data_IF_776498944104
#
_entry.id   IF_776498944104
#
_cell.length_a   1.000
_cell.length_b   1.000
_cell.length_c   1.000
_cell.angle_alpha   90.00
_cell.angle_beta   90.00
_cell.angle_gamma   90.00
#
_symmetry.space_group_name_H-M   'P 1'
#
loop_
_entity.id
_entity.type
_entity.pdbx_description
1 polymer ?
2 branched ?
3 non-polymer ?
4 non-polymer ?
5 non-polymer ?
6 water ?
#
# COMPACT_ATOMS: atom_id res chain seq x y z
N UNK A 1 -14.67 -18.11 17.26
CA UNK A 1 -14.15 -16.93 16.58
C UNK A 1 -15.25 -15.97 16.10
N UNK A 2 -15.04 -14.68 16.34
CA UNK A 2 -15.98 -13.66 15.90
C UNK A 2 -15.34 -12.73 14.87
N UNK A 3 -16.18 -12.14 14.01
CA UNK A 3 -15.72 -11.10 13.10
C UNK A 3 -15.16 -9.95 13.95
N UNK A 4 -14.05 -9.36 13.50
CA UNK A 4 -13.51 -8.20 14.20
C UNK A 4 -14.31 -6.92 13.94
N UNK A 5 -14.53 -6.13 14.98
CA UNK A 5 -15.18 -4.82 14.84
C UNK A 5 -14.19 -3.68 15.11
N UNK A 6 -14.29 -2.62 14.31
CA UNK A 6 -13.44 -1.44 14.50
C UNK A 6 -13.95 -0.59 15.65
N UNK A 7 -13.52 -0.91 16.87
CA UNK A 7 -14.07 -0.27 18.06
C UNK A 7 -13.12 0.71 18.76
N UNK A 8 -11.89 0.81 18.27
CA UNK A 8 -10.88 1.63 18.93
C UNK A 8 -10.48 2.83 18.08
N UNK A 9 -9.95 3.86 18.73
CA UNK A 9 -9.33 4.98 18.03
C UNK A 9 -7.86 4.67 17.85
N UNK A 10 -7.16 5.49 17.06
CA UNK A 10 -5.72 5.32 16.89
C UNK A 10 -4.98 5.67 18.18
N UNK A 11 -3.88 4.99 18.44
CA UNK A 11 -3.00 5.40 19.53
C UNK A 11 -2.39 6.75 19.17
N UNK A 12 -2.03 7.53 20.18
CA UNK A 12 -1.34 8.79 19.95
C UNK A 12 0.02 8.48 19.35
N UNK A 13 0.32 9.14 18.23
CA UNK A 13 1.57 8.92 17.51
C UNK A 13 2.59 10.00 17.87
N UNK A 14 3.55 9.66 18.74
CA UNK A 14 4.60 10.61 19.10
C UNK A 14 5.93 10.33 18.39
N UNK A 15 6.07 9.10 17.88
CA UNK A 15 7.23 8.71 17.06
C UNK A 15 6.96 7.36 16.39
N UNK A 16 7.95 6.86 15.65
CA UNK A 16 7.79 5.56 15.01
C UNK A 16 8.93 4.62 15.40
N UNK A 17 8.59 3.38 15.76
CA UNK A 17 9.61 2.39 16.10
C UNK A 17 9.73 1.33 15.01
N UNK A 18 10.91 0.72 14.89
CA UNK A 18 11.10 -0.36 13.92
C UNK A 18 10.17 -1.53 14.26
N UNK A 19 9.53 -2.09 13.23
CA UNK A 19 8.61 -3.21 13.43
C UNK A 19 9.09 -4.46 12.69
N UNK A 20 9.46 -4.28 11.41
CA UNK A 20 9.93 -5.39 10.61
C UNK A 20 10.80 -4.95 9.46
N UNK A 21 11.73 -5.81 9.08
CA UNK A 21 12.63 -5.55 7.95
C UNK A 21 13.15 -6.91 7.52
N UNK A 22 13.09 -7.22 6.22
CA UNK A 22 13.49 -8.56 5.79
C UNK A 22 14.88 -8.66 5.16
N UNK A 23 15.45 -7.53 4.75
CA UNK A 23 16.77 -7.54 4.11
C UNK A 23 16.83 -8.50 2.91
N UNK A 24 15.73 -8.59 2.17
CA UNK A 24 15.56 -9.63 1.15
C UNK A 24 16.62 -9.62 0.04
N UNK A 25 17.02 -8.42 -0.39
CA UNK A 25 17.96 -8.32 -1.51
C UNK A 25 19.37 -8.71 -1.07
N UNK A 26 19.76 -8.29 0.14
CA UNK A 26 21.05 -8.70 0.72
C UNK A 26 21.12 -10.22 0.79
N UNK A 27 20.09 -10.82 1.35
CA UNK A 27 20.06 -12.26 1.56
C UNK A 27 19.93 -13.01 0.23
N UNK A 28 19.15 -12.44 -0.69
CA UNK A 28 18.93 -13.05 -1.98
C UNK A 28 20.10 -13.00 -2.94
N UNK A 29 21.18 -12.31 -2.56
CA UNK A 29 22.43 -12.37 -3.32
C UNK A 29 22.97 -13.80 -3.32
N UNK A 30 22.61 -14.54 -2.28
CA UNK A 30 23.12 -15.90 -2.08
C UNK A 30 22.11 -16.73 -1.31
N UNK A 31 20.91 -16.86 -1.89
CA UNK A 31 19.85 -17.69 -1.35
C UNK A 31 18.71 -17.72 -2.36
N UNK A 32 17.81 -18.68 -2.22
CA UNK A 32 16.69 -18.81 -3.14
C UNK A 32 15.54 -17.89 -2.73
N UNK A 33 15.78 -16.58 -2.92
CA UNK A 33 14.81 -15.54 -2.56
C UNK A 33 14.04 -15.11 -3.82
N UNK A 34 12.71 -15.13 -3.73
CA UNK A 34 11.88 -14.80 -4.89
C UNK A 34 11.99 -13.32 -5.25
N UNK A 35 12.03 -13.01 -6.55
CA UNK A 35 11.89 -11.64 -6.98
C UNK A 35 10.46 -11.18 -6.70
N UNK A 36 10.30 -10.02 -6.08
CA UNK A 36 8.96 -9.48 -5.80
C UNK A 36 8.87 -8.02 -6.19
N UNK A 37 7.66 -7.48 -6.05
CA UNK A 37 7.45 -6.04 -5.90
C UNK A 37 6.05 -5.84 -5.34
N UNK A 38 5.67 -4.58 -5.14
CA UNK A 38 4.36 -4.26 -4.57
C UNK A 38 4.07 -5.03 -3.27
N UNK A 39 4.95 -4.90 -2.26
CA UNK A 39 4.75 -5.65 -1.01
C UNK A 39 3.78 -4.96 -0.06
N UNK A 40 3.32 -5.69 0.94
CA UNK A 40 2.62 -5.09 2.07
C UNK A 40 2.71 -5.97 3.29
N UNK A 41 2.00 -5.57 4.34
CA UNK A 41 1.98 -6.35 5.58
C UNK A 41 0.50 -6.47 5.96
N UNK A 42 0.12 -7.63 6.48
CA UNK A 42 -1.25 -7.83 6.94
C UNK A 42 -1.26 -8.83 8.09
N UNK A 43 -2.13 -8.60 9.07
CA UNK A 43 -2.19 -9.47 10.24
C UNK A 43 -3.40 -10.40 10.26
N UNK A 44 -3.17 -11.61 10.76
CA UNK A 44 -4.23 -12.52 11.19
C UNK A 44 -4.37 -12.30 12.69
N UNK A 45 -5.37 -12.93 13.33
CA UNK A 45 -5.48 -12.73 14.79
C UNK A 45 -4.35 -13.35 15.59
N UNK A 46 -3.62 -14.31 15.00
CA UNK A 46 -2.54 -14.99 15.73
C UNK A 46 -1.14 -14.77 15.12
N UNK A 47 -1.08 -13.97 14.04
CA UNK A 47 0.16 -13.83 13.30
C UNK A 47 0.11 -12.64 12.34
N UNK A 48 1.24 -11.96 12.19
CA UNK A 48 1.36 -10.92 11.16
C UNK A 48 2.36 -11.39 10.12
N UNK A 49 2.07 -11.09 8.85
CA UNK A 49 2.89 -11.59 7.76
C UNK A 49 3.20 -10.54 6.69
N UNK A 50 4.32 -10.74 6.00
CA UNK A 50 4.70 -9.94 4.83
C UNK A 50 4.01 -10.50 3.59
N UNK A 51 3.57 -9.61 2.69
CA UNK A 51 2.90 -10.00 1.45
C UNK A 51 3.58 -9.27 0.30
N UNK A 52 3.55 -9.86 -0.88
CA UNK A 52 4.10 -9.21 -2.09
C UNK A 52 3.71 -9.99 -3.33
N UNK A 53 3.89 -9.35 -4.49
CA UNK A 53 3.68 -10.04 -5.76
C UNK A 53 4.99 -10.62 -6.27
N UNK A 54 5.09 -11.95 -6.25
CA UNK A 54 6.26 -12.64 -6.79
C UNK A 54 6.32 -12.46 -8.31
N UNK A 55 7.51 -12.68 -8.87
CA UNK A 55 7.70 -12.65 -10.32
C UNK A 55 7.97 -14.06 -10.84
N UNK A 56 7.82 -15.05 -9.97
CA UNK A 56 7.98 -16.45 -10.35
C UNK A 56 9.40 -16.79 -10.76
N UNK A 57 10.36 -16.32 -9.97
CA UNK A 57 11.80 -16.56 -10.21
C UNK A 57 12.57 -16.04 -9.00
N UNK A 58 13.76 -16.58 -8.76
CA UNK A 58 14.64 -15.99 -7.73
C UNK A 58 15.48 -14.88 -8.35
N UNK A 59 16.14 -14.09 -7.50
CA UNK A 59 16.96 -12.98 -7.97
C UNK A 59 18.19 -13.44 -8.74
N UNK A 60 18.87 -14.49 -8.23
CA UNK A 60 20.05 -15.01 -8.92
C UNK A 60 19.66 -15.83 -10.15
N UNK A 61 18.41 -16.30 -10.19
CA UNK A 61 17.90 -17.05 -11.33
C UNK A 61 17.97 -16.22 -12.59
N UNK A 62 18.26 -16.86 -13.72
CA UNK A 62 18.35 -16.14 -14.98
C UNK A 62 17.01 -15.54 -15.41
N UNK A 63 15.91 -16.11 -14.94
CA UNK A 63 14.58 -15.59 -15.26
C UNK A 63 14.27 -14.26 -14.54
N UNK A 64 15.18 -13.81 -13.68
CA UNK A 64 15.04 -12.48 -13.07
C UNK A 64 15.26 -11.39 -14.13
N UNK A 65 15.91 -11.74 -15.23
CA UNK A 65 16.10 -10.83 -16.36
C UNK A 65 14.75 -10.36 -16.90
N UNK A 66 14.46 -9.08 -16.78
CA UNK A 66 13.23 -8.55 -17.35
C UNK A 66 12.10 -8.35 -16.34
N UNK A 67 12.40 -8.50 -15.06
CA UNK A 67 11.38 -8.39 -14.00
C UNK A 67 10.93 -6.97 -13.70
N UNK A 68 11.36 -6.00 -14.50
CA UNK A 68 10.75 -4.67 -14.42
C UNK A 68 9.30 -4.76 -14.92
N UNK A 69 9.02 -5.79 -15.71
CA UNK A 69 7.69 -6.05 -16.27
C UNK A 69 6.61 -6.17 -15.17
N UNK A 70 5.49 -5.47 -15.35
CA UNK A 70 4.44 -5.40 -14.32
C UNK A 70 3.47 -6.60 -14.26
N UNK A 71 3.07 -7.12 -15.42
CA UNK A 71 1.95 -8.06 -15.48
C UNK A 71 2.22 -9.27 -16.36
N UNK A 72 2.73 -10.35 -15.76
CA UNK A 72 2.99 -11.59 -16.50
C UNK A 72 2.18 -12.70 -15.87
N UNK A 73 2.17 -13.87 -16.52
CA UNK A 73 1.42 -15.03 -16.03
C UNK A 73 2.18 -15.76 -14.92
N UNK A 74 3.34 -15.22 -14.54
CA UNK A 74 4.23 -15.89 -13.62
C UNK A 74 4.23 -15.20 -12.28
N UNK A 75 3.36 -14.20 -12.14
CA UNK A 75 3.21 -13.50 -10.87
C UNK A 75 2.15 -14.16 -10.00
N UNK A 76 2.31 -13.99 -8.69
CA UNK A 76 1.34 -14.48 -7.71
C UNK A 76 1.51 -13.68 -6.43
N UNK A 77 0.40 -13.48 -5.71
CA UNK A 77 0.47 -12.95 -4.36
C UNK A 77 1.00 -14.03 -3.44
N UNK A 78 2.13 -13.77 -2.78
CA UNK A 78 2.65 -14.68 -1.77
C UNK A 78 2.66 -14.01 -0.40
N UNK A 79 2.65 -14.81 0.65
CA UNK A 79 2.85 -14.28 2.01
C UNK A 79 3.90 -15.10 2.69
N UNK A 80 4.59 -14.50 3.66
CA UNK A 80 5.65 -15.21 4.37
C UNK A 80 5.87 -14.63 5.77
N UNK A 81 6.55 -15.39 6.66
CA UNK A 81 6.67 -14.94 8.06
C UNK A 81 7.34 -13.58 8.22
N UNK A 82 6.85 -12.81 9.19
CA UNK A 82 7.31 -11.44 9.44
C UNK A 82 8.84 -11.36 9.48
N UNK A 83 9.40 -10.44 8.69
CA UNK A 83 10.84 -10.15 8.69
C UNK A 83 11.77 -11.21 8.12
N UNK A 84 11.22 -12.37 7.75
CA UNK A 84 11.93 -13.32 6.93
C UNK A 84 11.88 -12.80 5.50
N UNK A 85 12.79 -13.26 4.63
CA UNK A 85 12.67 -12.84 3.23
C UNK A 85 11.72 -13.76 2.46
N UNK A 86 11.19 -13.30 1.32
CA UNK A 86 10.31 -14.22 0.56
C UNK A 86 11.13 -15.28 -0.17
N UNK A 87 11.23 -16.47 0.39
CA UNK A 87 11.99 -17.54 -0.25
C UNK A 87 11.08 -18.54 -0.95
N UNK A 88 11.65 -19.33 -1.84
CA UNK A 88 10.91 -20.39 -2.54
C UNK A 88 10.30 -21.38 -1.55
N UNK A 89 10.97 -21.60 -0.43
CA UNK A 89 10.60 -22.67 0.51
C UNK A 89 9.74 -22.22 1.69
N UNK A 90 9.62 -20.91 1.91
CA UNK A 90 8.84 -20.40 3.05
C UNK A 90 7.66 -19.53 2.63
N UNK A 91 7.52 -19.28 1.33
CA UNK A 91 6.45 -18.43 0.81
C UNK A 91 5.19 -19.22 0.47
N UNK A 92 4.06 -18.77 0.99
CA UNK A 92 2.76 -19.41 0.72
C UNK A 92 2.02 -18.62 -0.36
N UNK A 93 1.56 -19.30 -1.42
CA UNK A 93 0.81 -18.60 -2.47
C UNK A 93 -0.64 -18.40 -2.07
N UNK A 94 -1.08 -17.14 -2.04
CA UNK A 94 -2.47 -16.83 -1.71
C UNK A 94 -3.38 -16.95 -2.94
N UNK A 95 -2.91 -16.45 -4.07
CA UNK A 95 -3.63 -16.56 -5.35
C UNK A 95 -2.73 -16.10 -6.49
N UNK A 96 -3.18 -16.34 -7.72
CA UNK A 96 -2.38 -16.03 -8.92
C UNK A 96 -2.83 -14.72 -9.56
N UNK A 97 -1.88 -13.84 -9.88
CA UNK A 97 -2.22 -12.58 -10.49
C UNK A 97 -1.14 -11.52 -10.33
N UNK A 98 -1.41 -10.33 -10.85
CA UNK A 98 -0.41 -9.26 -10.88
C UNK A 98 -0.89 -7.97 -10.23
N UNK A 99 -1.98 -8.07 -9.47
CA UNK A 99 -2.47 -6.97 -8.64
C UNK A 99 -3.30 -7.61 -7.52
N UNK A 100 -3.20 -7.09 -6.30
CA UNK A 100 -3.81 -7.80 -5.18
C UNK A 100 -4.23 -6.94 -3.98
N UNK A 101 -5.05 -7.54 -3.12
CA UNK A 101 -5.30 -7.03 -1.78
C UNK A 101 -5.59 -8.25 -0.91
N UNK A 102 -5.53 -8.09 0.40
CA UNK A 102 -5.80 -9.19 1.31
C UNK A 102 -6.11 -8.62 2.69
N UNK A 103 -7.03 -9.26 3.40
CA UNK A 103 -7.30 -8.87 4.79
C UNK A 103 -8.01 -9.99 5.54
N UNK A 104 -7.80 -10.06 6.85
CA UNK A 104 -8.49 -11.02 7.70
C UNK A 104 -9.70 -10.33 8.34
N UNK A 105 -10.85 -11.03 8.40
CA UNK A 105 -12.05 -10.45 9.01
C UNK A 105 -12.24 -10.82 10.48
N UNK A 106 -11.27 -11.55 11.03
CA UNK A 106 -11.35 -12.00 12.41
C UNK A 106 -11.68 -13.49 12.46
N UNK A 107 -12.40 -13.97 11.44
CA UNK A 107 -12.68 -15.40 11.29
C UNK A 107 -11.76 -16.03 10.25
N UNK A 108 -11.72 -15.44 9.06
CA UNK A 108 -10.86 -15.94 7.99
C UNK A 108 -10.31 -14.82 7.11
N UNK A 109 -9.33 -15.16 6.28
CA UNK A 109 -8.69 -14.19 5.42
C UNK A 109 -9.31 -14.18 4.02
N UNK A 110 -9.56 -12.97 3.51
CA UNK A 110 -9.93 -12.81 2.11
C UNK A 110 -8.70 -12.36 1.33
N UNK A 111 -8.43 -13.00 0.20
CA UNK A 111 -7.39 -12.53 -0.71
C UNK A 111 -7.96 -12.37 -2.11
N UNK A 112 -7.57 -11.29 -2.79
CA UNK A 112 -8.04 -11.03 -4.14
C UNK A 112 -6.84 -10.81 -5.07
N UNK A 113 -6.78 -11.57 -6.17
CA UNK A 113 -5.76 -11.41 -7.19
C UNK A 113 -6.43 -11.15 -8.52
N UNK A 114 -5.86 -10.24 -9.29
CA UNK A 114 -6.37 -9.97 -10.64
C UNK A 114 -5.37 -10.52 -11.64
N UNK A 115 -5.85 -11.13 -12.72
CA UNK A 115 -4.96 -11.59 -13.79
C UNK A 115 -5.62 -11.39 -15.14
N UNK A 116 -4.88 -11.66 -16.21
CA UNK A 116 -5.42 -11.55 -17.56
C UNK A 116 -4.64 -10.55 -18.39
N UNK A 117 -5.02 -10.41 -19.67
CA UNK A 117 -4.41 -9.39 -20.52
C UNK A 117 -5.07 -8.04 -20.22
N UNK A 118 -4.49 -6.95 -20.71
CA UNK A 118 -4.98 -5.61 -20.40
C UNK A 118 -6.47 -5.41 -20.66
N UNK A 119 -6.99 -6.02 -21.72
CA UNK A 119 -8.37 -5.82 -22.13
C UNK A 119 -9.35 -6.90 -21.69
N UNK A 120 -8.88 -7.86 -20.89
CA UNK A 120 -9.74 -8.98 -20.50
C UNK A 120 -9.37 -9.53 -19.11
N UNK A 121 -9.00 -8.63 -18.20
CA UNK A 121 -8.58 -9.02 -16.85
C UNK A 121 -9.77 -9.38 -15.96
N UNK A 122 -9.51 -10.21 -14.94
CA UNK A 122 -10.55 -10.60 -14.00
C UNK A 122 -9.99 -10.78 -12.60
N UNK A 123 -10.80 -10.45 -11.60
CA UNK A 123 -10.42 -10.63 -10.21
C UNK A 123 -11.02 -11.93 -9.70
N UNK A 124 -10.24 -12.68 -8.92
CA UNK A 124 -10.79 -13.84 -8.22
C UNK A 124 -10.70 -13.57 -6.73
N UNK A 125 -11.83 -13.69 -6.04
CA UNK A 125 -11.88 -13.47 -4.60
C UNK A 125 -11.78 -14.79 -3.85
N UNK A 126 -10.70 -14.94 -3.07
CA UNK A 126 -10.51 -16.12 -2.22
C UNK A 126 -10.92 -15.81 -0.79
N UNK A 127 -11.63 -16.74 -0.16
CA UNK A 127 -11.96 -16.65 1.26
C UNK A 127 -11.63 -17.99 1.94
N UNK A 128 -10.86 -17.92 3.03
CA UNK A 128 -10.41 -19.12 3.73
C UNK A 128 -9.73 -20.09 2.77
N UNK A 129 -8.82 -19.54 1.95
CA UNK A 129 -7.99 -20.30 1.02
C UNK A 129 -8.75 -21.05 -0.10
N UNK A 130 -9.98 -20.62 -0.39
CA UNK A 130 -10.76 -21.17 -1.51
C UNK A 130 -11.34 -20.04 -2.35
N UNK A 131 -11.37 -20.24 -3.68
CA UNK A 131 -11.97 -19.23 -4.56
C UNK A 131 -13.49 -19.19 -4.36
N UNK A 132 -14.05 -17.99 -4.21
CA UNK A 132 -15.48 -17.85 -3.88
C UNK A 132 -16.24 -17.05 -4.93
N UNK A 133 -15.69 -15.91 -5.33
CA UNK A 133 -16.35 -15.05 -6.32
C UNK A 133 -15.34 -14.54 -7.35
N UNK A 134 -15.85 -14.13 -8.51
CA UNK A 134 -15.02 -13.64 -9.61
C UNK A 134 -15.65 -12.38 -10.20
N UNK A 135 -14.79 -11.46 -10.65
CA UNK A 135 -15.27 -10.19 -11.21
C UNK A 135 -14.54 -9.91 -12.52
N UNK A 136 -15.30 -9.74 -13.60
CA UNK A 136 -14.69 -9.44 -14.89
C UNK A 136 -14.43 -7.95 -15.04
N UNK A 137 -13.41 -7.60 -15.82
CA UNK A 137 -13.14 -6.20 -16.18
C UNK A 137 -14.40 -5.50 -16.69
N UNK A 138 -14.61 -4.25 -16.23
CA UNK A 138 -15.77 -3.46 -16.65
C UNK A 138 -15.39 -2.31 -17.59
N UNK A 139 -14.08 -2.03 -17.67
CA UNK A 139 -13.59 -0.98 -18.55
C UNK A 139 -12.55 -1.50 -19.56
N UNK A 140 -12.16 -2.76 -19.40
CA UNK A 140 -11.24 -3.42 -20.34
C UNK A 140 -9.91 -2.68 -20.48
N UNK A 141 -9.41 -2.19 -19.36
CA UNK A 141 -8.13 -1.48 -19.37
C UNK A 141 -7.42 -1.65 -18.03
N UNK A 142 -6.81 -2.82 -17.86
CA UNK A 142 -6.06 -3.17 -16.66
C UNK A 142 -6.86 -3.03 -15.37
N UNK A 143 -7.85 -3.91 -15.19
CA UNK A 143 -8.55 -4.01 -13.91
C UNK A 143 -7.48 -4.20 -12.83
N UNK A 144 -7.54 -3.38 -11.78
CA UNK A 144 -6.45 -3.35 -10.80
C UNK A 144 -6.93 -2.87 -9.44
N UNK A 145 -6.16 -3.18 -8.40
CA UNK A 145 -6.58 -2.88 -7.04
C UNK A 145 -5.47 -2.34 -6.12
N UNK A 146 -5.65 -2.48 -4.81
CA UNK A 146 -4.91 -1.69 -3.82
C UNK A 146 -3.39 -1.88 -3.69
N UNK A 147 -2.92 -3.13 -3.76
CA UNK A 147 -1.52 -3.50 -3.47
C UNK A 147 -1.11 -3.27 -2.01
N UNK A 148 -2.12 -3.18 -1.13
CA UNK A 148 -1.92 -3.26 0.31
C UNK A 148 -3.18 -3.81 0.95
N UNK A 149 -3.16 -4.04 2.26
CA UNK A 149 -4.26 -4.74 2.91
C UNK A 149 -5.58 -3.97 2.86
N UNK A 150 -6.69 -4.72 2.82
CA UNK A 150 -8.01 -4.12 2.99
C UNK A 150 -8.32 -4.12 4.48
N UNK A 151 -9.51 -3.70 4.86
CA UNK A 151 -9.89 -3.65 6.27
C UNK A 151 -11.32 -4.14 6.41
N UNK A 152 -11.62 -4.84 7.50
CA UNK A 152 -12.95 -5.40 7.68
C UNK A 152 -13.65 -4.83 8.91
N UNK A 153 -14.97 -4.82 8.87
CA UNK A 153 -15.77 -4.50 10.06
C UNK A 153 -17.04 -5.34 10.08
N UNK A 154 -17.17 -6.15 11.14
CA UNK A 154 -18.28 -7.09 11.29
C UNK A 154 -18.48 -7.98 10.06
N UNK A 155 -17.38 -8.45 9.48
CA UNK A 155 -17.45 -9.33 8.31
C UNK A 155 -17.42 -8.63 6.97
N UNK A 156 -17.65 -7.32 6.97
CA UNK A 156 -17.71 -6.57 5.71
C UNK A 156 -16.35 -5.96 5.39
N UNK A 157 -15.76 -6.37 4.27
CA UNK A 157 -14.44 -5.88 3.88
C UNK A 157 -14.49 -5.12 2.57
N UNK A 158 -14.52 -3.78 2.65
CA UNK A 158 -14.51 -2.94 1.45
C UNK A 158 -13.16 -3.01 0.71
N UNK A 159 -13.20 -2.94 -0.62
CA UNK A 159 -12.00 -2.93 -1.45
C UNK A 159 -12.16 -1.93 -2.60
N UNK A 160 -11.12 -1.15 -2.88
CA UNK A 160 -11.19 -0.19 -3.99
C UNK A 160 -10.55 -0.79 -5.24
N UNK A 161 -11.25 -0.70 -6.38
CA UNK A 161 -10.74 -1.15 -7.66
C UNK A 161 -10.76 0.02 -8.64
N UNK A 162 -9.83 0.03 -9.58
CA UNK A 162 -9.90 0.94 -10.71
C UNK A 162 -9.79 0.12 -12.00
N UNK A 163 -10.52 0.55 -13.02
CA UNK A 163 -10.40 -0.06 -14.34
C UNK A 163 -10.55 1.09 -15.34
N UNK A 164 -9.62 1.19 -16.29
CA UNK A 164 -9.61 2.29 -17.24
C UNK A 164 -8.28 3.01 -17.28
N UNK A 165 -8.29 4.23 -17.82
CA UNK A 165 -7.05 4.97 -18.05
C UNK A 165 -6.27 5.32 -16.77
N UNK A 166 -4.95 5.41 -16.92
CA UNK A 166 -4.07 5.87 -15.84
C UNK A 166 -3.73 7.35 -16.05
N UNK A 167 -4.10 7.87 -17.21
CA UNK A 167 -3.75 9.23 -17.59
C UNK A 167 -4.99 10.04 -17.98
N UNK A 168 -6.13 9.68 -17.40
CA UNK A 168 -7.40 10.33 -17.68
C UNK A 168 -8.48 9.77 -16.77
N UNK A 169 -9.72 10.24 -16.94
CA UNK A 169 -10.85 9.73 -16.14
C UNK A 169 -10.99 8.21 -16.26
N UNK A 170 -11.07 7.52 -15.12
CA UNK A 170 -11.18 6.06 -15.08
C UNK A 170 -12.41 5.62 -14.30
N UNK A 171 -12.72 4.33 -14.35
CA UNK A 171 -13.90 3.79 -13.66
C UNK A 171 -13.51 3.11 -12.34
N UNK A 172 -13.59 3.86 -11.25
CA UNK A 172 -13.26 3.34 -9.94
C UNK A 172 -14.52 2.83 -9.24
N UNK A 173 -14.42 1.68 -8.59
CA UNK A 173 -15.54 1.08 -7.87
C UNK A 173 -15.12 0.71 -6.46
N UNK A 174 -16.06 0.81 -5.53
CA UNK A 174 -15.82 0.30 -4.17
C UNK A 174 -16.67 -0.94 -3.98
N UNK A 175 -16.03 -2.08 -3.74
CA UNK A 175 -16.75 -3.34 -3.52
C UNK A 175 -16.82 -3.64 -2.04
N UNK A 176 -17.92 -4.27 -1.63
CA UNK A 176 -18.12 -4.63 -0.24
C UNK A 176 -18.28 -6.13 -0.18
N UNK A 177 -17.29 -6.81 0.38
CA UNK A 177 -17.30 -8.27 0.44
C UNK A 177 -17.63 -8.78 1.84
N UNK A 178 -18.29 -9.93 1.89
CA UNK A 178 -18.42 -10.66 3.16
C UNK A 178 -18.22 -12.15 2.89
N UNK A 179 -17.28 -12.75 3.62
CA UNK A 179 -16.88 -14.14 3.38
C UNK A 179 -16.60 -14.39 1.89
N UNK A 180 -16.07 -13.36 1.22
CA UNK A 180 -15.71 -13.47 -0.19
C UNK A 180 -16.85 -13.21 -1.15
N UNK A 181 -18.07 -13.10 -0.64
CA UNK A 181 -19.23 -12.84 -1.50
C UNK A 181 -19.45 -11.34 -1.66
N UNK A 182 -19.91 -10.94 -2.85
CA UNK A 182 -20.21 -9.54 -3.15
C UNK A 182 -21.55 -9.12 -2.54
N UNK A 183 -21.49 -8.22 -1.57
CA UNK A 183 -22.70 -7.70 -0.94
C UNK A 183 -23.25 -6.55 -1.78
N UNK A 184 -22.32 -5.78 -2.34
CA UNK A 184 -22.66 -4.51 -2.98
C UNK A 184 -21.40 -3.92 -3.59
N UNK A 185 -21.57 -3.19 -4.68
CA UNK A 185 -20.51 -2.33 -5.19
C UNK A 185 -21.12 -1.00 -5.62
N UNK A 186 -20.29 0.04 -5.64
CA UNK A 186 -20.75 1.37 -6.03
C UNK A 186 -19.67 2.10 -6.80
N UNK A 187 -20.07 2.95 -7.74
CA UNK A 187 -19.11 3.75 -8.47
C UNK A 187 -18.60 4.87 -7.58
N UNK A 188 -17.33 5.25 -7.79
CA UNK A 188 -16.68 6.30 -7.01
C UNK A 188 -17.46 7.61 -7.05
N UNK A 189 -17.66 8.21 -5.88
CA UNK A 189 -18.32 9.51 -5.79
C UNK A 189 -17.40 10.50 -5.07
N UNK A 190 -17.83 11.77 -5.00
CA UNK A 190 -17.05 12.77 -4.30
C UNK A 190 -16.18 13.59 -5.24
N UNK A 191 -15.13 14.20 -4.72
CA UNK A 191 -14.37 15.18 -5.50
C UNK A 191 -13.00 14.70 -5.98
N UNK A 192 -12.61 13.49 -5.58
CA UNK A 192 -11.37 12.91 -6.09
C UNK A 192 -11.55 12.65 -7.58
N UNK A 193 -10.58 13.10 -8.38
CA UNK A 193 -10.71 13.06 -9.84
C UNK A 193 -10.02 11.83 -10.48
N UNK A 194 -9.15 11.18 -9.71
CA UNK A 194 -8.50 9.95 -10.18
C UNK A 194 -8.00 9.13 -9.00
N UNK A 195 -8.23 7.81 -9.05
CA UNK A 195 -7.93 6.93 -7.92
C UNK A 195 -7.08 5.71 -8.32
N UNK A 196 -5.94 5.53 -7.65
CA UNK A 196 -5.11 4.33 -7.83
C UNK A 196 -4.63 3.84 -6.48
N UNK A 197 -4.52 2.51 -6.35
CA UNK A 197 -3.72 1.90 -5.28
C UNK A 197 -3.98 2.47 -3.88
N UNK A 198 -5.21 2.32 -3.40
CA UNK A 198 -5.57 2.87 -2.09
C UNK A 198 -4.89 2.12 -0.95
N UNK A 199 -4.33 2.87 0.00
CA UNK A 199 -3.83 2.34 1.26
C UNK A 199 -4.85 2.67 2.35
N UNK A 200 -5.36 1.65 3.04
CA UNK A 200 -6.47 1.87 3.97
C UNK A 200 -6.16 1.40 5.38
N UNK A 201 -6.92 1.94 6.33
CA UNK A 201 -6.86 1.52 7.73
C UNK A 201 -8.23 1.79 8.35
N UNK A 202 -8.53 1.10 9.44
CA UNK A 202 -9.83 1.25 10.08
C UNK A 202 -9.73 1.69 11.53
N UNK A 203 -10.69 2.49 11.95
CA UNK A 203 -10.83 2.80 13.37
C UNK A 203 -12.30 3.15 13.58
N UNK A 204 -12.69 3.43 14.82
CA UNK A 204 -14.11 3.62 15.15
C UNK A 204 -14.85 4.61 14.24
N UNK A 205 -14.13 5.58 13.68
CA UNK A 205 -14.72 6.58 12.80
C UNK A 205 -15.06 6.02 11.41
N UNK A 206 -14.60 4.80 11.14
CA UNK A 206 -14.82 4.16 9.85
C UNK A 206 -13.53 3.66 9.21
N UNK A 207 -13.54 3.54 7.89
CA UNK A 207 -12.35 3.11 7.16
C UNK A 207 -11.83 4.29 6.34
N UNK A 208 -10.52 4.57 6.45
CA UNK A 208 -9.92 5.68 5.69
C UNK A 208 -8.89 5.12 4.69
N UNK A 209 -9.02 5.53 3.44
CA UNK A 209 -8.10 5.12 2.38
C UNK A 209 -7.38 6.32 1.78
N UNK A 210 -6.06 6.30 1.80
CA UNK A 210 -5.27 7.33 1.14
C UNK A 210 -4.72 6.73 -0.16
N UNK A 211 -5.04 7.35 -1.29
CA UNK A 211 -4.71 6.76 -2.59
C UNK A 211 -3.74 7.59 -3.44
N UNK A 212 -3.80 7.36 -4.74
CA UNK A 212 -2.90 8.02 -5.67
C UNK A 212 -3.71 8.53 -6.86
N UNK A 213 -3.58 9.81 -7.16
CA UNK A 213 -4.12 10.39 -8.38
C UNK A 213 -2.99 10.36 -9.37
N UNK A 214 -3.03 9.47 -10.35
CA UNK A 214 -1.92 9.38 -11.30
C UNK A 214 -2.05 10.41 -12.43
N UNK A 215 -3.25 10.90 -12.63
CA UNK A 215 -3.56 11.76 -13.77
C UNK A 215 -3.00 13.19 -13.64
N UNK A 216 -3.43 13.95 -12.64
CA UNK A 216 -3.04 15.36 -12.54
C UNK A 216 -2.52 15.84 -11.19
N UNK A 217 -2.84 15.12 -10.12
CA UNK A 217 -2.61 15.67 -8.80
C UNK A 217 -1.46 15.13 -7.99
N UNK A 218 -0.64 16.04 -7.47
CA UNK A 218 0.45 15.63 -6.58
C UNK A 218 0.04 15.69 -5.12
N UNK A 219 -1.17 16.15 -4.85
CA UNK A 219 -1.78 15.91 -3.54
C UNK A 219 -2.46 14.54 -3.62
N UNK A 220 -2.77 13.93 -2.48
CA UNK A 220 -3.37 12.60 -2.51
C UNK A 220 -4.87 12.62 -2.30
N UNK A 221 -5.58 11.84 -3.13
CA UNK A 221 -7.02 11.63 -2.94
C UNK A 221 -7.28 10.74 -1.74
N UNK A 222 -8.39 11.01 -1.05
CA UNK A 222 -8.78 10.25 0.12
C UNK A 222 -10.19 9.73 -0.10
N UNK A 223 -10.40 8.46 0.26
CA UNK A 223 -11.72 7.87 0.23
C UNK A 223 -12.05 7.43 1.64
N UNK A 224 -13.18 7.91 2.16
CA UNK A 224 -13.61 7.55 3.51
C UNK A 224 -14.82 6.64 3.41
N UNK A 225 -14.72 5.44 3.96
CA UNK A 225 -15.75 4.42 3.75
C UNK A 225 -16.49 4.09 5.04
N UNK A 226 -17.81 4.16 5.00
CA UNK A 226 -18.64 3.64 6.08
C UNK A 226 -18.93 2.17 5.77
N UNK A 227 -18.38 1.25 6.58
CA UNK A 227 -18.54 -0.18 6.28
C UNK A 227 -19.88 -0.75 6.77
N UNK A 228 -20.62 0.00 7.58
CA UNK A 228 -21.95 -0.45 8.01
C UNK A 228 -23.00 -0.07 6.98
N UNK A 229 -23.03 1.20 6.61
CA UNK A 229 -23.94 1.70 5.59
C UNK A 229 -23.49 1.27 4.19
N UNK A 230 -22.20 0.94 4.09
CA UNK A 230 -21.59 0.56 2.82
C UNK A 230 -21.66 1.70 1.81
N UNK A 231 -21.21 2.87 2.26
CA UNK A 231 -21.13 4.06 1.42
C UNK A 231 -19.80 4.75 1.68
N UNK A 232 -19.50 5.77 0.88
CA UNK A 232 -18.20 6.41 0.96
C UNK A 232 -18.30 7.85 0.45
N UNK A 233 -17.26 8.64 0.73
CA UNK A 233 -17.10 9.95 0.12
C UNK A 233 -15.65 10.05 -0.34
N UNK A 234 -15.33 11.04 -1.16
CA UNK A 234 -13.95 11.26 -1.53
C UNK A 234 -13.60 12.74 -1.62
N UNK A 235 -12.32 13.02 -1.39
CA UNK A 235 -11.76 14.37 -1.59
C UNK A 235 -10.24 14.20 -1.69
N UNK A 236 -9.51 15.29 -1.47
CA UNK A 236 -8.06 15.23 -1.42
C UNK A 236 -7.60 15.64 -0.03
N UNK A 237 -6.35 15.35 0.31
CA UNK A 237 -5.76 15.92 1.51
C UNK A 237 -5.61 17.42 1.23
N UNK A 238 -6.25 18.26 2.03
CA UNK A 238 -6.24 19.71 1.80
C UNK A 238 -4.84 20.30 1.95
N UNK A 239 -4.02 19.69 2.81
CA UNK A 239 -2.72 20.25 3.18
C UNK A 239 -1.82 20.57 1.98
N UNK A 240 -1.08 21.69 2.08
CA UNK A 240 -0.07 22.03 1.07
C UNK A 240 1.20 21.20 1.22
N UNK A 241 1.27 20.36 2.25
CA UNK A 241 2.34 19.37 2.35
C UNK A 241 2.00 18.23 1.38
N UNK A 242 2.55 18.31 0.17
CA UNK A 242 2.17 17.39 -0.91
C UNK A 242 2.92 16.07 -0.78
N UNK A 243 2.23 14.95 -1.04
CA UNK A 243 2.80 13.65 -0.70
C UNK A 243 2.87 12.60 -1.80
N UNK A 244 2.63 12.99 -3.04
CA UNK A 244 2.77 12.05 -4.13
C UNK A 244 4.31 12.24 -4.58
N UNK A 245 4.70 11.47 -5.58
CA UNK A 245 6.03 11.56 -6.16
C UNK A 245 5.96 11.08 -7.60
N UNK A 246 6.51 11.87 -8.55
CA UNK A 246 7.12 13.19 -8.36
C UNK A 246 6.06 14.23 -8.00
N UNK A 247 6.49 15.42 -7.58
CA UNK A 247 5.56 16.44 -7.10
C UNK A 247 6.21 17.83 -7.13
N UNK A 248 5.39 18.90 -7.21
CA UNK A 248 5.93 20.26 -7.08
C UNK A 248 6.39 20.52 -5.66
N UNK A 249 7.04 21.66 -5.45
CA UNK A 249 7.40 22.05 -4.09
C UNK A 249 6.16 22.39 -3.28
N UNK A 250 6.26 22.30 -1.95
CA UNK A 250 5.11 22.61 -1.10
C UNK A 250 4.77 24.09 -1.16
N UNK A 251 3.55 24.41 -1.63
CA UNK A 251 3.05 25.79 -1.60
C UNK A 251 2.53 26.11 -0.20
N UNK A 252 1.79 27.20 -0.05
CA UNK A 252 1.21 27.55 1.25
C UNK A 252 -0.29 27.35 1.30
N UNK A 253 -0.89 27.08 0.14
CA UNK A 253 -2.31 26.71 0.09
C UNK A 253 -2.46 25.42 -0.71
N UNK A 254 -3.04 24.39 -0.09
CA UNK A 254 -3.23 23.13 -0.77
C UNK A 254 -4.57 23.13 -1.48
N UNK A 255 -5.04 21.94 -1.89
CA UNK A 255 -6.32 21.83 -2.57
C UNK A 255 -7.14 20.67 -2.01
N UNK A 256 -8.36 20.95 -1.58
CA UNK A 256 -9.24 19.97 -0.96
C UNK A 256 -10.05 19.13 -1.96
N UNK A 257 -10.41 19.73 -3.09
CA UNK A 257 -11.40 19.13 -3.98
C UNK A 257 -10.99 19.04 -5.44
N UNK A 258 -9.70 19.24 -5.70
CA UNK A 258 -9.14 19.08 -7.03
C UNK A 258 -7.66 18.74 -6.92
N UNK A 259 -7.07 18.18 -7.99
CA UNK A 259 -5.65 17.86 -8.00
C UNK A 259 -4.77 19.11 -7.89
N UNK A 260 -3.72 19.08 -7.07
CA UNK A 260 -2.72 20.13 -7.12
C UNK A 260 -1.83 19.87 -8.34
N UNK A 261 -1.69 20.88 -9.22
CA UNK A 261 -1.05 20.70 -10.53
C UNK A 261 0.48 20.83 -10.51
N UNK A 262 1.13 20.32 -11.55
CA UNK A 262 2.57 20.44 -11.69
C UNK A 262 3.20 19.20 -12.30
N UNK A 263 2.70 18.03 -11.90
CA UNK A 263 3.19 16.76 -12.44
C UNK A 263 2.00 15.94 -12.93
N UNK A 264 2.03 15.58 -14.21
CA UNK A 264 0.96 14.81 -14.81
C UNK A 264 1.39 13.37 -15.11
N UNK A 265 0.43 12.46 -15.14
CA UNK A 265 0.68 11.10 -15.62
C UNK A 265 1.84 10.37 -14.91
N UNK A 266 1.90 10.50 -13.59
CA UNK A 266 2.88 9.74 -12.80
C UNK A 266 2.45 9.76 -11.35
N UNK A 267 3.17 9.06 -10.49
CA UNK A 267 2.81 9.02 -9.08
C UNK A 267 3.34 7.78 -8.41
N UNK A 268 3.22 7.70 -7.09
CA UNK A 268 3.61 6.51 -6.36
C UNK A 268 2.52 6.15 -5.34
N UNK A 269 2.34 4.85 -5.10
CA UNK A 269 1.44 4.42 -4.04
C UNK A 269 1.99 4.90 -2.70
N UNK A 270 1.12 5.49 -1.88
CA UNK A 270 1.50 5.99 -0.56
C UNK A 270 0.36 5.89 0.43
N UNK A 271 0.50 6.55 1.59
CA UNK A 271 -0.47 6.40 2.66
C UNK A 271 -0.47 7.61 3.58
N UNK A 272 -1.45 7.69 4.47
CA UNK A 272 -1.43 8.66 5.55
C UNK A 272 -2.29 8.14 6.68
N UNK A 273 -2.10 8.71 7.88
CA UNK A 273 -3.02 8.49 8.98
C UNK A 273 -3.66 9.84 9.32
N UNK A 274 -4.94 9.96 9.01
CA UNK A 274 -5.67 11.22 9.13
C UNK A 274 -6.54 11.21 10.38
N UNK A 275 -6.11 11.92 11.42
CA UNK A 275 -6.71 11.79 12.74
C UNK A 275 -6.62 13.08 13.56
N UNK A 276 -7.22 14.16 13.06
CA UNK A 276 -7.17 15.45 13.73
C UNK A 276 -5.75 15.89 14.06
N UNK A 277 -5.50 16.23 15.32
CA UNK A 277 -4.17 16.63 15.75
C UNK A 277 -3.18 15.46 15.77
N UNK A 278 -3.69 14.24 15.60
CA UNK A 278 -2.83 13.06 15.57
C UNK A 278 -2.54 12.62 14.13
N UNK A 279 -2.60 13.57 13.20
CA UNK A 279 -2.37 13.27 11.79
C UNK A 279 -0.88 13.17 11.42
N UNK A 280 -0.51 12.08 10.75
CA UNK A 280 0.84 11.93 10.19
C UNK A 280 0.78 11.54 8.71
N UNK A 281 1.64 12.16 7.90
CA UNK A 281 1.68 11.87 6.47
C UNK A 281 3.04 11.28 6.10
N UNK A 282 3.04 10.30 5.20
CA UNK A 282 4.27 9.75 4.68
C UNK A 282 4.54 10.30 3.29
N UNK A 283 5.82 10.50 2.95
CA UNK A 283 6.20 10.85 1.60
C UNK A 283 7.67 10.55 1.35
N UNK A 284 8.02 10.44 0.07
CA UNK A 284 9.41 10.33 -0.33
C UNK A 284 10.08 11.67 0.02
N UNK A 285 11.37 11.64 0.29
CA UNK A 285 12.08 12.91 0.52
C UNK A 285 12.21 13.67 -0.80
N UNK A 286 12.75 13.02 -1.82
CA UNK A 286 12.86 13.64 -3.14
C UNK A 286 11.50 14.02 -3.73
N UNK A 287 11.48 15.12 -4.49
CA UNK A 287 10.28 15.52 -5.22
C UNK A 287 10.35 15.01 -6.65
N UNK A 288 11.49 14.45 -7.03
CA UNK A 288 11.71 14.02 -8.42
C UNK A 288 11.62 12.50 -8.58
N UNK A 289 12.08 11.77 -7.57
CA UNK A 289 12.13 10.31 -7.69
C UNK A 289 11.80 9.57 -6.39
N UNK A 290 11.65 8.25 -6.53
CA UNK A 290 11.30 7.39 -5.41
C UNK A 290 12.53 7.12 -4.54
N UNK A 291 12.98 8.17 -3.87
CA UNK A 291 14.12 8.03 -2.97
C UNK A 291 13.82 8.70 -1.64
N UNK A 292 14.30 8.05 -0.57
CA UNK A 292 14.07 8.56 0.77
C UNK A 292 12.63 8.34 1.21
N UNK A 293 12.40 8.43 2.50
CA UNK A 293 11.04 8.42 3.01
C UNK A 293 11.02 9.10 4.36
N UNK A 294 10.00 9.93 4.60
CA UNK A 294 9.87 10.61 5.89
C UNK A 294 8.41 10.65 6.33
N UNK A 295 8.20 10.69 7.64
CA UNK A 295 6.87 10.92 8.20
C UNK A 295 6.79 12.35 8.73
N UNK A 296 5.66 13.01 8.49
CA UNK A 296 5.49 14.39 8.96
C UNK A 296 4.20 14.55 9.75
N UNK A 297 4.30 15.13 10.94
CA UNK A 297 3.11 15.37 11.74
C UNK A 297 2.45 16.67 11.28
N UNK A 298 1.28 16.56 10.65
CA UNK A 298 0.61 17.73 10.06
C UNK A 298 -0.82 17.79 10.57
N UNK A 299 -1.05 18.56 11.65
CA UNK A 299 -2.36 18.61 12.31
C UNK A 299 -3.48 18.95 11.32
N UNK A 300 -4.53 18.13 11.29
CA UNK A 300 -5.71 18.38 10.46
C UNK A 300 -5.41 18.51 8.97
N UNK A 301 -4.39 17.78 8.51
CA UNK A 301 -3.98 17.82 7.10
C UNK A 301 -5.14 17.60 6.14
N UNK A 302 -6.03 16.69 6.51
CA UNK A 302 -7.19 16.35 5.67
C UNK A 302 -8.08 17.56 5.36
N UNK A 303 -8.32 18.41 6.36
CA UNK A 303 -9.30 19.49 6.24
C UNK A 303 -8.72 20.91 6.16
N UNK A 304 -7.46 21.06 6.57
CA UNK A 304 -6.84 22.40 6.65
C UNK A 304 -5.90 22.65 5.47
N UNK A 305 -6.28 23.53 4.55
CA UNK A 305 -5.46 23.81 3.36
C UNK A 305 -4.26 24.72 3.61
N UNK A 306 -3.99 25.06 4.87
CA UNK A 306 -2.83 25.87 5.23
C UNK A 306 -1.85 25.07 6.08
N UNK A 307 -2.22 23.84 6.43
CA UNK A 307 -1.49 23.08 7.45
C UNK A 307 -0.06 22.70 7.06
N UNK A 308 0.84 22.82 8.02
CA UNK A 308 2.27 22.57 7.82
C UNK A 308 2.77 21.62 8.91
N UNK A 309 4.00 21.08 8.77
CA UNK A 309 4.50 20.13 9.77
C UNK A 309 4.92 20.79 11.09
N UNK A 310 4.70 20.09 12.22
CA UNK A 310 5.18 20.53 13.52
C UNK A 310 6.13 19.51 14.14
N UNK A 311 6.24 18.35 13.51
CA UNK A 311 7.12 17.29 13.96
C UNK A 311 7.35 16.32 12.80
N UNK A 312 8.43 15.53 12.87
CA UNK A 312 8.73 14.62 11.79
C UNK A 312 9.68 13.50 12.15
N UNK A 313 9.84 12.56 11.23
CA UNK A 313 10.79 11.49 11.40
C UNK A 313 11.25 10.95 10.06
N UNK A 314 12.57 10.94 9.87
CA UNK A 314 13.15 10.35 8.67
C UNK A 314 13.16 8.83 8.80
N UNK A 315 12.73 8.14 7.74
CA UNK A 315 12.63 6.69 7.76
C UNK A 315 13.73 6.09 6.88
N UNK A 316 13.86 6.63 5.67
CA UNK A 316 14.91 6.24 4.74
C UNK A 316 15.58 7.51 4.23
N UNK A 317 16.91 7.52 4.16
CA UNK A 317 17.64 8.71 3.69
C UNK A 317 17.39 8.94 2.21
N UNK A 318 17.49 10.19 1.78
CA UNK A 318 17.27 10.54 0.38
C UNK A 318 18.27 9.86 -0.55
N UNK A 319 19.44 9.52 -0.02
CA UNK A 319 20.47 8.81 -0.80
C UNK A 319 20.06 7.37 -1.13
N UNK A 320 19.04 6.87 -0.43
CA UNK A 320 18.60 5.49 -0.58
C UNK A 320 17.24 5.38 -1.30
N UNK A 321 17.12 4.37 -2.15
CA UNK A 321 15.89 4.15 -2.91
C UNK A 321 14.74 3.70 -2.02
N UNK A 322 13.56 4.26 -2.25
CA UNK A 322 12.37 3.78 -1.58
C UNK A 322 11.40 3.21 -2.61
N UNK A 323 10.13 3.56 -2.52
CA UNK A 323 9.13 2.99 -3.42
C UNK A 323 7.73 3.10 -2.84
N UNK A 324 6.89 2.11 -3.12
CA UNK A 324 5.54 2.08 -2.57
C UNK A 324 5.56 2.12 -1.03
N UNK A 325 4.51 2.68 -0.46
CA UNK A 325 4.36 2.66 0.99
C UNK A 325 2.88 2.51 1.26
N UNK A 326 2.53 1.86 2.36
CA UNK A 326 1.13 1.63 2.66
C UNK A 326 0.86 1.37 4.13
N UNK A 327 -0.41 1.39 4.50
CA UNK A 327 -0.79 1.23 5.90
C UNK A 327 -1.28 -0.19 6.25
N UNK A 328 -1.11 -0.54 7.52
CA UNK A 328 -1.72 -1.74 8.09
C UNK A 328 -1.71 -1.55 9.60
N UNK A 329 -2.55 -2.30 10.30
CA UNK A 329 -2.50 -2.31 11.77
C UNK A 329 -2.79 -3.72 12.27
N UNK A 330 -2.23 -4.06 13.44
CA UNK A 330 -2.60 -5.31 14.10
C UNK A 330 -3.92 -5.09 14.85
N UNK A 331 -5.03 -5.38 14.18
CA UNK A 331 -6.35 -5.17 14.78
C UNK A 331 -6.64 -6.10 15.97
N UNK A 332 -5.78 -7.09 16.19
CA UNK A 332 -6.00 -8.06 17.26
C UNK A 332 -5.02 -7.93 18.44
N UNK A 333 -4.32 -6.79 18.50
CA UNK A 333 -3.40 -6.52 19.61
C UNK A 333 -4.16 -6.15 20.90
N UNK A 334 -3.49 -6.27 22.04
CA UNK A 334 -4.03 -5.87 23.33
C UNK A 334 -4.08 -4.34 23.46
N UNK A 335 -4.91 -3.83 24.38
CA UNK A 335 -4.94 -2.40 24.65
C UNK A 335 -6.20 -1.68 24.22
N UNK A 336 -6.20 -0.36 24.40
CA UNK A 336 -7.41 0.43 24.17
C UNK A 336 -7.37 1.20 22.85
N UNK A 337 -6.29 1.04 22.10
CA UNK A 337 -6.14 1.79 20.86
C UNK A 337 -5.44 0.96 19.78
N UNK A 338 -5.66 1.37 18.53
CA UNK A 338 -5.02 0.72 17.39
C UNK A 338 -3.71 1.44 17.11
N UNK A 339 -2.63 0.67 17.01
CA UNK A 339 -1.30 1.23 16.78
C UNK A 339 -1.06 1.34 15.28
N UNK A 340 -1.00 2.57 14.79
CA UNK A 340 -0.73 2.84 13.37
C UNK A 340 0.60 2.20 12.94
N UNK A 341 0.57 1.50 11.81
CA UNK A 341 1.79 0.94 11.22
C UNK A 341 1.86 1.25 9.73
N UNK A 342 3.05 1.11 9.16
CA UNK A 342 3.20 1.25 7.72
C UNK A 342 4.42 0.47 7.25
N UNK A 343 4.49 0.20 5.96
CA UNK A 343 5.68 -0.41 5.38
C UNK A 343 6.18 0.54 4.30
N UNK A 344 7.47 0.46 4.00
CA UNK A 344 7.98 1.15 2.82
C UNK A 344 8.65 0.09 1.96
N UNK A 345 8.33 0.10 0.66
CA UNK A 345 8.98 -0.78 -0.30
C UNK A 345 10.31 -0.16 -0.72
N UNK A 346 11.40 -0.90 -0.56
CA UNK A 346 12.71 -0.41 -0.95
C UNK A 346 13.10 -1.06 -2.28
N UNK A 347 12.81 -0.36 -3.37
CA UNK A 347 13.03 -0.92 -4.71
C UNK A 347 14.50 -0.94 -5.09
N UNK A 348 14.99 -2.10 -5.52
CA UNK A 348 16.37 -2.20 -6.02
C UNK A 348 16.33 -2.70 -7.46
N UNK A 349 17.34 -2.32 -8.23
CA UNK A 349 17.38 -2.71 -9.63
C UNK A 349 16.80 -1.66 -10.55
N UNK A 350 16.15 -2.12 -11.62
CA UNK A 350 15.69 -1.21 -12.66
C UNK A 350 14.42 -0.46 -12.26
N UNK A 351 14.22 0.75 -12.83
CA UNK A 351 15.04 1.39 -13.87
C UNK A 351 16.22 2.19 -13.32
N UNK A 352 16.23 2.48 -12.03
CA UNK A 352 17.26 3.33 -11.44
C UNK A 352 18.66 2.70 -11.38
N UNK A 353 18.71 1.38 -11.25
CA UNK A 353 19.98 0.68 -11.16
C UNK A 353 20.05 -0.37 -12.26
N UNK A 354 20.42 0.05 -13.47
CA UNK A 354 20.27 -0.78 -14.66
C UNK A 354 21.50 -1.63 -14.99
N UNK A 355 22.47 -1.66 -14.10
CA UNK A 355 23.61 -2.57 -14.28
C UNK A 355 23.16 -4.01 -14.09
N UNK A 356 22.12 -4.21 -13.28
CA UNK A 356 21.45 -5.50 -13.19
C UNK A 356 20.23 -5.49 -14.11
N UNK A 357 19.70 -6.67 -14.42
CA UNK A 357 18.63 -6.78 -15.41
C UNK A 357 17.28 -7.04 -14.75
N UNK A 358 17.32 -7.20 -13.43
CA UNK A 358 16.12 -7.47 -12.64
C UNK A 358 15.58 -6.22 -11.93
N UNK A 359 14.40 -6.39 -11.35
CA UNK A 359 13.81 -5.39 -10.46
C UNK A 359 13.19 -6.13 -9.28
N UNK A 360 13.57 -5.75 -8.07
CA UNK A 360 12.99 -6.38 -6.89
C UNK A 360 12.92 -5.36 -5.76
N UNK A 361 12.82 -5.84 -4.53
CA UNK A 361 12.71 -4.94 -3.39
C UNK A 361 12.94 -5.67 -2.07
N UNK A 362 13.16 -4.90 -1.00
CA UNK A 362 13.04 -5.45 0.33
C UNK A 362 11.98 -4.63 1.04
N UNK A 363 11.71 -4.96 2.30
CA UNK A 363 10.68 -4.30 3.07
C UNK A 363 11.28 -3.73 4.36
N UNK A 364 10.86 -2.52 4.71
CA UNK A 364 11.05 -2.05 6.09
C UNK A 364 9.67 -1.64 6.60
N UNK A 365 9.42 -1.85 7.88
CA UNK A 365 8.10 -1.57 8.44
C UNK A 365 8.26 -0.89 9.81
N UNK A 366 7.36 0.05 10.13
CA UNK A 366 7.36 0.72 11.43
C UNK A 366 5.97 0.78 12.04
N UNK A 367 5.90 0.90 13.36
CA UNK A 367 4.65 1.19 14.08
C UNK A 367 4.83 2.41 14.99
N UNK A 368 3.73 3.03 15.39
CA UNK A 368 3.80 4.24 16.20
C UNK A 368 4.13 3.92 17.66
N UNK A 369 4.76 4.88 18.33
CA UNK A 369 5.03 4.78 19.76
C UNK A 369 4.48 6.02 20.46
N UNK A 370 4.02 5.88 21.69
CA UNK A 370 3.61 7.06 22.45
C UNK A 370 4.81 7.74 23.09
N UNK A 371 5.97 7.09 23.01
CA UNK A 371 7.22 7.73 23.41
C UNK A 371 7.73 8.63 22.27
N UNK A 372 8.72 9.47 22.57
CA UNK A 372 9.40 10.25 21.53
C UNK A 372 10.78 9.64 21.31
N UNK A 373 10.80 8.59 20.49
CA UNK A 373 11.99 7.76 20.31
C UNK A 373 12.98 8.38 19.33
N UNK A 374 14.27 8.16 19.59
CA UNK A 374 15.31 8.53 18.64
C UNK A 374 15.05 7.89 17.28
N UNK A 375 15.53 8.53 16.22
CA UNK A 375 15.29 8.02 14.89
C UNK A 375 16.57 7.47 14.23
N UNK A 376 16.39 6.45 13.39
CA UNK A 376 17.49 5.97 12.55
C UNK A 376 17.02 6.07 11.11
N UNK A 377 17.85 5.61 10.17
CA UNK A 377 17.40 5.46 8.78
C UNK A 377 17.59 4.01 8.39
N UNK A 378 16.74 3.52 7.48
CA UNK A 378 16.69 2.09 7.18
C UNK A 378 16.83 1.78 5.68
N UNK A 379 18.07 1.58 5.23
CA UNK A 379 18.29 1.31 3.80
C UNK A 379 18.01 -0.15 3.48
N UNK A 380 17.83 -0.45 2.20
CA UNK A 380 17.73 -1.83 1.76
C UNK A 380 18.99 -2.57 2.19
N UNK A 381 20.15 -1.98 1.89
CA UNK A 381 21.41 -2.49 2.39
C UNK A 381 22.21 -3.38 1.46
N UNK A 382 21.67 -3.67 0.28
CA UNK A 382 22.39 -4.52 -0.69
C UNK A 382 23.35 -3.67 -1.53
N UNK A 383 24.46 -4.26 -1.93
CA UNK A 383 25.40 -3.60 -2.84
C UNK A 383 25.21 -4.17 -4.24
N UNK A 384 24.71 -3.34 -5.15
CA UNK A 384 24.45 -3.74 -6.55
C UNK A 384 25.66 -4.43 -7.19
N UNK A 385 26.86 -3.95 -6.87
CA UNK A 385 28.08 -4.46 -7.50
C UNK A 385 28.26 -5.96 -7.27
N UNK A 386 27.70 -6.48 -6.19
CA UNK A 386 27.82 -7.90 -5.87
C UNK A 386 27.07 -8.79 -6.86
N UNK A 387 26.04 -8.23 -7.50
CA UNK A 387 25.19 -8.98 -8.42
C UNK A 387 25.73 -8.95 -9.85
N UNK A 388 26.87 -8.29 -10.03
CA UNK A 388 27.44 -8.08 -11.36
C UNK A 388 28.32 -9.23 -11.81
X LIG B 1 -12.29 -11.63 -23.71
X LIG B 1 -12.09 -11.71 -25.23
X LIG B 1 -13.21 -12.48 -25.91
X LIG B 1 -13.53 -13.79 -25.19
X LIG B 1 -13.69 -13.54 -23.70
X LIG B 1 -13.98 -14.82 -22.92
X LIG B 1 -10.93 -9.92 -26.46
X LIG B 1 -10.95 -8.49 -26.90
X LIG B 1 -11.99 -10.36 -25.78
X LIG B 1 -12.86 -12.76 -27.25
X LIG B 1 -14.71 -14.33 -25.76
X LIG B 1 -12.52 -12.92 -23.19
X LIG B 1 -13.02 -15.80 -23.24
X LIG B 1 -9.96 -10.65 -26.74
X LIG B 2 -14.49 -15.65 -26.30
X LIG B 2 -15.79 -16.46 -26.30
X LIG B 2 -15.47 -17.90 -26.69
X LIG B 2 -14.72 -17.92 -28.03
X LIG B 2 -13.52 -16.96 -27.99
X LIG B 2 -12.81 -16.88 -29.33
X LIG B 2 -17.41 -15.54 -24.75
X LIG B 2 -18.01 -15.55 -23.37
X LIG B 2 -16.45 -16.42 -25.01
X LIG B 2 -16.63 -18.68 -26.73
X LIG B 2 -14.27 -19.24 -28.26
X LIG B 2 -13.93 -15.67 -27.58
X LIG B 2 -13.77 -16.61 -30.33
X LIG B 2 -17.81 -14.74 -25.59
X LIG B 3 -14.80 -19.82 -29.45
X LIG B 3 -13.94 -21.04 -29.79
X LIG B 3 -14.46 -21.83 -30.97
X LIG B 3 -15.96 -22.07 -30.86
X LIG B 3 -16.70 -20.78 -30.50
X LIG B 3 -18.17 -21.06 -30.27
X LIG B 3 -13.92 -21.91 -28.65
X LIG B 3 -13.76 -23.08 -30.99
X LIG B 3 -16.48 -22.57 -32.09
X LIG B 3 -16.16 -20.24 -29.30
X LIG B 3 -18.96 -19.86 -30.23
X LIG B 4 -13.35 -23.39 -32.34
X LIG B 4 -12.76 -24.80 -32.44
X LIG B 4 -11.48 -24.85 -31.59
X LIG B 4 -10.49 -23.83 -32.17
X LIG B 4 -11.15 -22.46 -32.17
X LIG B 4 -10.25 -21.41 -32.82
X LIG B 4 -12.53 -24.95 -33.82
X LIG B 4 -10.90 -26.14 -31.50
X LIG B 4 -9.32 -23.80 -31.39
X LIG B 4 -12.39 -22.48 -32.86
X LIG B 4 -10.58 -20.15 -32.27
X LIG B 5 -12.21 -26.29 -34.23
X LIG B 5 -12.00 -26.28 -35.75
X LIG B 5 -13.33 -26.01 -36.46
X LIG B 5 -14.33 -27.07 -36.03
X LIG B 5 -14.45 -27.06 -34.50
X LIG B 5 -15.45 -28.11 -34.03
X LIG B 5 -11.48 -27.54 -36.12
X LIG B 5 -13.16 -26.04 -37.87
X LIG B 5 -15.59 -26.83 -36.60
X LIG B 5 -13.19 -27.27 -33.89
X LIG B 5 -15.05 -29.40 -34.46
X LIG B 6 -10.08 -27.41 -36.46
X LIG B 6 -9.69 -28.75 -37.07
X LIG B 6 -9.82 -29.80 -35.98
X LIG B 6 -8.91 -29.46 -34.81
X LIG B 6 -9.24 -28.05 -34.29
X LIG B 6 -8.28 -27.64 -33.18
X LIG B 6 -8.38 -28.71 -37.61
X LIG B 6 -9.48 -31.07 -36.48
X LIG B 6 -9.07 -30.38 -33.76
X LIG B 6 -9.23 -27.11 -35.36
X LIG B 6 -6.94 -27.61 -33.65
X LIG B 7 -19.28 -19.44 -31.57
X LIG B 7 -19.94 -18.07 -31.53
X LIG B 7 -21.26 -18.12 -30.79
X LIG B 7 -22.14 -19.21 -31.39
X LIG B 7 -21.35 -20.52 -31.43
X LIG B 7 -22.15 -21.69 -32.01
X LIG B 7 -20.15 -17.62 -32.85
X LIG B 7 -21.91 -16.86 -30.83
X LIG B 7 -23.28 -19.39 -30.58
X LIG B 7 -20.17 -20.34 -32.20
X LIG B 7 -22.65 -21.29 -33.26
X LIG B 8 -22.09 -16.32 -29.50
X LIG B 8 -23.03 -15.11 -29.52
X LIG B 8 -22.36 -13.95 -30.27
X LIG B 8 -20.98 -13.66 -29.71
X LIG B 8 -20.15 -14.95 -29.66
X LIG B 8 -18.77 -14.74 -29.05
X LIG B 8 -23.39 -14.72 -28.20
X LIG B 8 -23.18 -12.80 -30.18
X LIG B 8 -20.34 -12.71 -30.53
X LIG B 8 -20.86 -15.93 -28.91
X LIG B 8 -17.97 -15.90 -29.23
X LIG B 9 -23.39 -22.34 -33.90
X LIG B 9 -23.65 -21.90 -35.34
X LIG B 9 -24.38 -20.56 -35.30
X LIG B 9 -25.69 -20.72 -34.51
X LIG B 9 -25.39 -21.34 -33.14
X LIG B 9 -26.66 -21.61 -32.33
X LIG B 9 -24.44 -22.85 -36.03
X LIG B 9 -24.64 -20.09 -36.60
X LIG B 9 -26.29 -19.46 -34.32
X LIG B 9 -24.66 -22.54 -33.29
X LIG B 9 -26.33 -22.34 -31.16
X LIG C 1 -18.90 -7.40 16.35
X LIG C 1 -18.65 -8.53 17.34
X LIG C 1 -19.68 -9.65 17.20
X LIG C 1 -21.09 -9.06 17.27
X LIG C 1 -21.22 -8.01 16.15
X LIG C 1 -22.64 -7.45 16.03
X LIG C 1 -16.51 -9.16 18.31
X LIG C 1 -15.10 -9.66 18.10
X LIG C 1 -17.30 -9.07 17.24
X LIG C 1 -19.49 -10.63 18.20
X LIG C 1 -22.05 -10.08 17.08
X LIG C 1 -20.26 -6.98 16.36
X LIG C 1 -22.91 -6.47 17.01
X LIG C 1 -16.89 -8.86 19.44
X LIG D 1 19.03 -10.12 -20.18
X LIG D 1 20.51 -10.47 -20.34
X LIG D 1 21.13 -9.69 -21.49
X LIG D 1 20.36 -9.99 -22.76
X LIG D 1 18.88 -9.70 -22.57
X LIG D 1 18.09 -10.17 -23.79
X LIG D 1 21.93 -11.25 -18.56
X LIG D 1 22.43 -11.06 -17.15
X LIG D 1 21.24 -10.25 -19.10
X LIG D 1 22.48 -10.07 -21.63
X LIG D 1 20.86 -9.21 -23.83
X LIG D 1 18.34 -10.32 -21.41
X LIG D 1 16.81 -9.57 -23.82
X LIG D 1 22.15 -12.29 -19.17
X LIG E 1 0.44 12.25 -9.19
X LIG F 1 2.45 -1.47 -11.08
X LIG F 1 1.62 -2.27 -10.23
X LIG F 1 1.61 -3.75 -10.31
X LIG F 1 2.41 -4.38 -11.16
X LIG F 1 0.82 -4.48 -9.53
X LIG F 1 1.77 -0.22 -11.44
X LIG F 1 0.62 -0.50 -12.47
X LIG F 1 -0.14 0.80 -13.09
X LIG F 1 -0.58 1.75 -11.96
X LIG F 1 -1.62 1.22 -11.02
X LIG F 1 -1.26 0.44 -14.05
X LIG F 1 -1.94 1.53 -14.84
X LIG F 1 -0.43 -1.58 -12.03
X LIG F 1 -0.54 -2.83 -12.72
X LIG F 1 -1.56 -3.82 -12.24
X LIG F 1 0.18 -3.09 -13.67
X LIG F 1 2.86 0.65 -11.92
X LIG F 1 3.02 0.51 -13.31
X LIG F 1 4.08 0.21 -11.26
X LIG F 1 4.61 1.33 -10.38
X LIG F 1 5.78 1.10 -9.66
X LIG F 1 4.33 2.65 -10.71
X LIG F 1 3.72 -0.98 -10.43
#
# INVERSE_FOLDING_TARGET
RNFNNLTKGLCTINSWHIYGKDNAVRIGESSDVLVTREPYVSCDPDECRFYALSQGTTIRGKHSNGTIHDRSQYRALISWPLSSPPTVYNSRVECIGWSSTSCHDGKSRMSICISGPNNNASAVVWYNRRPVAEINTWARNILRTQESECVCHNGVCPVVFTDGSATGPADTRIYYFKEGKILKWESLTGTAKHIEECSCYGERTGITCTCKDNWQGSNRPVIQIDPVAMTHTSQYICSPVLTDNPRPNDPNIGKCNDPYPGNNNNGVKGFSYLDGANTWLGRTISTASRSGYEMLKVPNALTDDRSKPIQGQTIVLNADWSGYSGSFMDYWAEGDCYRACFYVELIRGRPKEDKVWWTSNSIVSMCSSTEFLGQWNWPDGAKIEYFL
NAG C1 C2 C3 C4 C5 C6 C7 C8 N2 O3 O4 O5 O6 O7
NAG C1 C2 C3 C4 C5 C6 C7 C8 N2 O3 O4 O5 O6 O7
BMA C1 C2 C3 C4 C5 C6 O2 O3 O4 O5 O6
MAN C1 C2 C3 C4 C5 C6 O2 O3 O4 O5 O6
MAN C1 C2 C3 C4 C5 C6 O2 O3 O4 O5 O6
MAN C1 C2 C3 C4 C5 C6 O2 O3 O4 O5 O6
MAN C1 C2 C3 C4 C5 C6 O2 O3 O4 O5 O6
MAN C1 C2 C3 C4 C5 C6 O2 O3 O4 O5 O6
MAN C1 C2 C3 C4 C5 C6 O2 O3 O4 O5 O6
NAG C1 C2 C3 C4 C5 C6 C7 C8 N2 O3 O4 O5 O6 O7
NAG C1 C2 C3 C4 C5 C6 C7 C8 N2 O3 O4 O5 O6 O7
CA CA
BCZ C2 N25 C26 N30 N27 C3 C10 C24 C37 C38 C36 C39 N11 C13 C15 O14 C4 O9 C5 C6 O8 O7 C1
#
